data_IF_741217063692
#
_entry.id   IF_741217063692
#
_cell.length_a   1.000
_cell.length_b   1.000
_cell.length_c   1.000
_cell.angle_alpha   90.00
_cell.angle_beta   90.00
_cell.angle_gamma   90.00
#
_symmetry.space_group_name_H-M   'P 1'
#
loop_
_entity.id
_entity.type
_entity.pdbx_description
1 polymer ?
#
# COMPACT_ATOMS: atom_id res chain seq x y z
N UNK A 1 -0.79 -4.15 10.73
CA UNK A 1 -1.76 -4.00 9.69
C UNK A 1 -2.63 -2.56 10.69
N UNK A 2 -2.69 -2.33 11.25
CA UNK A 2 -3.06 -0.69 11.99
C UNK A 2 -3.73 0.21 10.78
N UNK A 3 -2.88 0.37 10.12
CA UNK A 3 -2.59 1.59 9.25
C UNK A 3 -3.59 0.78 7.79
N UNK A 4 -3.08 0.17 7.08
CA UNK A 4 -3.93 -0.35 6.23
C UNK A 4 -5.14 -0.77 5.94
N UNK A 5 -5.80 -1.00 7.25
CA UNK A 5 -6.83 -2.14 7.53
C UNK A 5 -8.11 -0.53 7.52
N UNK A 6 -7.79 0.58 8.29
CA UNK A 6 -8.93 2.01 8.01
C UNK A 6 -8.53 2.36 7.04
N UNK A 7 -7.46 2.34 6.11
CA UNK A 7 -7.45 2.91 4.20
C UNK A 7 -8.80 2.08 3.44
N UNK A 8 -8.32 0.75 3.89
CA UNK A 8 -9.48 0.26 3.02
C UNK A 8 -10.61 0.45 3.19
N UNK A 9 -10.99 0.36 4.70
CA UNK A 9 -12.37 0.52 5.09
C UNK A 9 -12.95 2.04 4.47
N UNK A 10 -11.97 3.40 4.46
CA UNK A 10 -12.19 4.26 4.35
C UNK A 10 -12.36 4.20 2.20
N UNK A 11 -11.49 3.61 1.51
CA UNK A 11 -11.93 2.79 0.38
C UNK A 11 -13.31 2.67 0.03
N UNK A 12 -13.63 1.92 0.88
CA UNK A 12 -15.07 1.17 0.60
C UNK A 12 -16.33 2.58 0.73
N UNK A 13 -15.59 3.24 1.81
CA UNK A 13 -17.14 3.99 2.18
C UNK A 13 -16.99 5.08 0.49
N UNK A 14 -15.96 5.25 -0.42
CA UNK A 14 -15.60 5.86 -1.36
C UNK A 14 -16.01 5.43 -2.74
N UNK A 15 -16.43 3.60 -2.60
CA UNK A 15 -16.82 2.85 -3.32
C UNK A 15 -18.08 2.85 -3.17
N UNK A 16 -18.42 2.92 -2.57
CA UNK A 16 -20.37 3.12 -1.75
C UNK A 16 -20.73 4.10 -2.74
N UNK A 17 -20.24 5.37 -2.87
CA UNK A 17 -20.18 7.07 -3.56
C UNK A 17 -20.24 6.65 -4.58
N UNK A 18 -19.35 5.78 -5.37
CA UNK A 18 -19.08 5.31 -6.69
C UNK A 18 -18.08 5.80 -7.01
N UNK A 19 -16.93 6.14 -6.08
CA UNK A 19 -15.72 6.87 -6.64
C UNK A 19 -14.64 5.36 -6.49
N UNK A 20 -13.82 5.34 -7.79
CA UNK A 20 -12.41 4.16 -8.36
C UNK A 20 -11.78 5.10 -7.17
N UNK A 21 -10.73 3.81 -6.69
CA UNK A 21 -9.61 3.91 -5.90
C UNK A 21 -8.86 2.83 -5.99
N UNK A 22 -7.59 3.44 -6.44
CA UNK A 22 -6.50 2.62 -6.37
C UNK A 22 -5.80 2.79 -5.31
N UNK A 23 -5.25 1.22 -4.60
CA UNK A 23 -4.92 1.08 -3.40
C UNK A 23 -3.41 0.09 -3.21
N UNK A 24 -2.51 1.09 -3.16
CA UNK A 24 -1.31 0.22 -3.21
C UNK A 24 -0.78 -0.23 -1.64
N UNK A 25 -0.60 -1.59 -2.14
CA UNK A 25 -0.05 -2.51 -1.18
C UNK A 25 1.14 -3.77 -1.28
N UNK A 26 1.69 -3.88 -0.26
CA UNK A 26 2.75 -5.07 -0.27
C UNK A 26 2.11 -6.38 -1.34
N UNK A 27 2.94 -7.16 -2.00
CA UNK A 27 2.06 -8.28 -2.37
C UNK A 27 1.90 -8.62 -1.86
N UNK A 28 2.57 -9.53 -0.79
CA UNK A 28 2.40 -10.66 0.01
C UNK A 28 1.15 -10.10 1.01
N UNK A 29 0.72 -9.07 1.35
CA UNK A 29 -0.54 -8.55 1.79
C UNK A 29 -1.28 -8.47 1.27
N UNK A 30 -1.70 -8.15 0.10
CA UNK A 30 -2.63 -8.37 -0.47
C UNK A 30 -4.17 -9.54 -0.63
N UNK A 31 -3.35 -10.91 -0.33
CA UNK A 31 -4.45 -11.71 -0.01
C UNK A 31 -4.75 -11.61 1.76
N UNK A 32 -4.68 -11.22 2.49
CA UNK A 32 -4.84 -10.85 3.99
C UNK A 32 -5.97 -9.67 3.45
N UNK A 33 -5.99 -8.82 2.50
CA UNK A 33 -7.09 -7.47 3.01
C UNK A 33 -7.87 -7.75 1.75
N UNK A 34 -7.72 -8.88 0.97
CA UNK A 34 -8.52 -9.13 -0.24
C UNK A 34 -10.04 -9.29 0.41
N UNK A 35 -11.18 -10.07 1.69
CA UNK A 35 -11.55 -10.30 1.87
C UNK A 35 -12.30 -8.93 2.82
N UNK A 36 -11.79 -8.00 2.60
CA UNK A 36 -12.22 -6.84 3.44
C UNK A 36 -12.57 -5.51 1.94
N UNK A 37 -12.49 -5.85 0.94
CA UNK A 37 -12.76 -5.12 -0.61
C UNK A 37 -13.97 -5.72 -0.81
N UNK A 38 -15.14 -4.41 -0.41
CA UNK A 38 -16.69 -5.02 -0.51
C UNK A 38 -16.93 -4.20 -2.14
N UNK A 39 -15.91 -3.87 -2.91
CA UNK A 39 -16.13 -3.00 -3.90
C UNK A 39 -15.21 -3.37 -5.39
N UNK A 40 -15.18 -5.00 -5.60
CA UNK A 40 -14.09 -5.24 -6.54
C UNK A 40 -13.95 -4.58 -7.76
N UNK A 41 -14.65 -3.48 -8.23
CA UNK A 41 -15.29 -3.30 -9.14
C UNK A 41 -14.65 -1.42 -9.72
N UNK A 42 -14.61 -0.95 -7.99
CA UNK A 42 -14.23 0.59 -7.83
C UNK A 42 -12.91 0.68 -7.09
N UNK A 43 -12.66 -0.84 -6.15
CA UNK A 43 -11.23 -1.10 -5.46
C UNK A 43 -10.08 -1.44 -6.06
N UNK A 44 -9.49 -0.99 -7.02
CA UNK A 44 -8.21 -1.73 -7.76
C UNK A 44 -6.62 -2.03 -6.46
N UNK A 45 -6.51 -3.19 -6.35
CA UNK A 45 -5.44 -3.34 -5.54
C UNK A 45 -3.77 -3.12 -6.48
N UNK A 46 -3.15 -2.57 -5.99
CA UNK A 46 -1.86 -2.59 -6.94
C UNK A 46 -0.73 -2.89 -6.20
N UNK A 47 -0.53 -4.16 -6.47
CA UNK A 47 0.30 -5.07 -5.43
C UNK A 47 1.64 -4.51 -5.95
N UNK A 48 2.71 -3.69 -4.80
CA UNK A 48 4.22 -3.25 -5.07
C UNK A 48 5.27 -4.13 -4.18
N UNK A 49 6.02 -5.08 -5.05
CA UNK A 49 6.83 -5.73 -4.64
C UNK A 49 7.96 -4.92 -4.17
N UNK A 50 8.49 -5.18 -2.51
CA UNK A 50 9.16 -4.71 -1.75
C UNK A 50 10.33 -4.51 -2.12
N UNK A 51 11.65 -3.93 -2.43
CA UNK A 51 12.96 -4.03 -3.03
C UNK A 51 13.37 -4.86 -2.41
N UNK A 52 14.52 -5.84 -2.29
CA UNK A 52 15.48 -6.13 -1.66
C UNK A 52 16.47 -5.36 -0.96
N UNK A 53 16.22 -5.06 0.74
CA UNK A 53 17.10 -4.56 0.64
C UNK A 53 18.20 -5.62 1.99
N UNK A 54 19.44 -5.11 1.96
CA UNK A 54 20.28 -6.36 2.27
C UNK A 54 20.42 -6.06 4.42
N UNK A 55 19.53 -7.01 4.73
CA UNK A 55 19.31 -7.28 6.00
C UNK A 55 17.51 -7.58 6.08
N UNK A 56 16.85 -7.05 5.29
CA UNK A 56 15.41 -7.54 5.15
C UNK A 56 15.02 -8.96 4.60
N UNK A 57 14.49 -9.75 5.72
CA UNK A 57 13.90 -11.11 4.75
C UNK A 57 12.96 -10.92 4.03
N UNK A 58 12.84 -11.96 2.71
CA UNK A 58 12.37 -11.84 1.41
C UNK A 58 10.46 -11.98 1.95
N UNK A 59 10.21 -13.06 2.92
CA UNK A 59 9.07 -12.37 3.35
C UNK A 59 8.36 -11.32 4.27
N UNK A 60 9.26 -10.79 4.74
CA UNK A 60 8.90 -9.42 5.87
C UNK A 60 8.26 -7.93 4.79
N UNK A 61 7.38 -7.98 4.36
CA UNK A 61 7.15 -6.77 3.75
C UNK A 61 6.46 -5.31 4.62
N UNK A 62 5.47 -6.14 6.11
CA UNK A 62 5.41 -4.74 6.79
C UNK A 62 6.10 -5.00 7.83
N UNK A 63 5.37 -3.62 8.88
CA UNK A 63 5.97 -3.28 10.30
C UNK A 63 5.22 -4.62 11.24
N UNK A 64 4.34 -5.55 10.72
CA UNK A 64 3.17 -6.49 11.41
C UNK A 64 4.52 -7.38 11.56
N UNK A 65 4.93 -7.60 10.17
CA UNK A 65 5.77 -9.07 10.06
C UNK A 65 7.12 -8.85 10.82
N UNK A 66 7.57 -7.87 10.59
CA UNK A 66 8.64 -7.69 11.56
C UNK A 66 8.94 -6.22 12.03
N UNK A 67 8.28 -6.09 13.17
CA UNK A 67 8.33 -4.77 14.06
C UNK A 67 9.50 -4.33 14.37
N UNK A 68 10.96 -5.15 14.42
CA UNK A 68 12.26 -4.32 14.77
C UNK A 68 12.75 -4.18 13.66
N UNK A 69 12.34 -4.40 12.49
CA UNK A 69 12.98 -3.89 10.92
C UNK A 69 12.29 -2.94 10.23
N UNK A 70 11.89 -1.95 11.34
CA UNK A 70 10.74 -0.55 10.88
C UNK A 70 12.29 -0.12 10.05
N UNK A 71 13.61 0.37 10.26
CA UNK A 71 14.43 1.25 9.50
C UNK A 71 14.17 0.75 8.13
N UNK A 72 14.24 -0.92 8.01
CA UNK A 72 15.11 -1.67 6.38
C UNK A 72 13.65 -1.46 5.83
N UNK A 73 12.57 -1.45 6.43
CA UNK A 73 11.43 -1.29 5.34
C UNK A 73 10.94 -0.17 5.12
N UNK A 74 11.42 1.19 5.86
CA UNK A 74 11.08 2.60 5.49
C UNK A 74 11.94 3.46 4.13
N UNK A 75 13.18 1.93 4.89
CA UNK A 75 14.30 2.72 2.80
C UNK A 75 13.86 1.64 1.98
N UNK A 76 13.30 0.63 2.21
CA UNK A 76 12.91 -0.21 1.23
C UNK A 76 11.35 0.67 0.33
N UNK A 77 11.09 1.37 1.25
CA UNK A 77 9.94 2.36 0.75
C UNK A 77 10.28 3.21 -0.38
N UNK A 78 11.77 4.10 0.53
CA UNK A 78 11.73 5.20 0.09
C UNK A 78 12.30 5.08 -1.44
N UNK A 79 13.11 4.01 -1.19
CA UNK A 79 13.81 3.69 -2.75
C UNK A 79 12.51 3.47 -3.74
N UNK A 80 11.48 3.34 -3.45
CA UNK A 80 10.53 3.07 -4.51
C UNK A 80 9.90 4.46 -4.94
N UNK A 81 10.03 5.02 -4.23
CA UNK A 81 9.47 6.91 -4.78
C UNK A 81 9.30 6.88 -6.33
N UNK A 82 10.27 6.53 -7.28
CA UNK A 82 10.27 6.08 -8.60
C UNK A 82 9.17 6.01 -9.22
N UNK A 83 8.74 4.70 -8.86
CA UNK A 83 8.26 3.54 -9.12
C UNK A 83 6.88 4.00 -9.28
N UNK A 84 6.43 4.39 -7.73
CA UNK A 84 5.10 5.33 -7.45
C UNK A 84 5.10 6.56 -8.43
N UNK A 85 5.72 7.29 -8.56
CA UNK A 85 5.51 8.61 -9.42
C UNK A 85 5.48 8.34 -10.95
N UNK A 86 6.00 6.77 -10.88
CA UNK A 86 5.41 6.82 -12.71
C UNK A 86 3.99 6.37 -12.58
N UNK A 87 3.23 5.47 -11.48
CA UNK A 87 2.10 5.07 -11.41
C UNK A 87 1.41 6.17 -11.24
N UNK A 88 1.56 7.18 -10.64
CA UNK A 88 0.52 8.12 -10.19
C UNK A 88 0.19 8.74 -11.37
N UNK A 89 1.63 9.39 -12.48
CA UNK A 89 1.59 10.20 -13.80
C UNK A 89 0.52 9.05 -14.62
N UNK A 90 0.54 7.79 -14.60
CA UNK A 90 -0.55 6.94 -15.50
C UNK A 90 -1.46 6.99 -14.89
N UNK A 91 -1.86 7.09 -13.87
CA UNK A 91 -3.69 6.77 -13.30
C UNK A 91 -4.05 8.03 -12.83
N UNK A 92 -3.21 9.44 -12.51
CA UNK A 92 -4.09 10.62 -13.22
C UNK A 92 -4.61 11.04 -11.77
N UNK A 93 -4.58 10.33 -10.50
CA UNK A 93 -5.17 10.65 -9.91
C UNK A 93 -6.20 12.08 -9.39
N UNK A 94 -7.40 12.09 -9.02
CA UNK A 94 -7.89 13.90 -8.33
C UNK A 94 -7.20 14.12 -6.66
N UNK A 95 -7.23 13.11 -6.14
CA UNK A 95 -6.34 12.99 -4.74
C UNK A 95 -5.83 11.79 -4.56
N UNK A 96 -4.87 12.18 -3.89
CA UNK A 96 -4.06 11.18 -3.11
C UNK A 96 -3.72 11.19 -2.07
N UNK A 97 -4.04 10.01 -1.20
CA UNK A 97 -4.04 9.80 0.34
C UNK A 97 -3.28 8.99 0.61
N UNK A 98 -1.78 9.61 1.94
CA UNK A 98 -0.91 8.44 1.68
C UNK A 98 -0.49 8.60 3.46
N UNK A 99 0.01 7.60 4.29
CA UNK A 99 0.57 7.70 5.52
C UNK A 99 1.62 8.29 6.23
N UNK A 100 1.21 9.17 7.05
CA UNK A 100 2.38 10.19 7.94
C UNK A 100 3.79 9.53 8.19
N UNK A 101 4.06 7.93 8.27
CA UNK A 101 4.91 7.66 8.19
C UNK A 101 6.21 7.38 6.32
N UNK A 102 5.29 7.77 5.61
CA UNK A 102 5.92 7.66 4.16
C UNK A 102 6.84 8.86 3.90
N UNK A 103 6.89 9.84 4.63
CA UNK A 103 7.43 10.78 4.09
C UNK A 103 8.52 11.18 5.57
N UNK A 104 8.90 10.15 6.35
CA UNK A 104 9.89 9.44 7.63
C UNK A 104 11.17 8.97 7.01
#
# INVERSE_FOLDING_TARGET
MEHLTPYLHFSNKLGKRGHKSSFFIPKGTQTKLQHLNLHLHLITFVPNTIPLVHGLPHHEETTSDAPFLFTLIATAMHQKDKGIKLLLKNLKPLIVFFDFQYFK
#
